data_IF_149196421573
#
_entry.id   IF_149196421573
#
_cell.length_a   1.000
_cell.length_b   1.000
_cell.length_c   1.000
_cell.angle_alpha   90.00
_cell.angle_beta   90.00
_cell.angle_gamma   90.00
#
_symmetry.space_group_name_H-M   'P 1'
#
loop_
_entity.id
_entity.type
_entity.pdbx_description
1 polymer ?
#
# COMPACT_ATOMS: atom_id res chain seq x y z
N UNK A 1 58.40 -41.29 -7.67
CA UNK A 1 57.61 -42.00 -6.97
C UNK A 1 57.04 -40.81 -6.01
N UNK A 2 55.27 -40.21 -6.45
CA UNK A 2 54.86 -39.49 -6.07
C UNK A 2 54.15 -39.24 -4.74
N UNK A 3 53.62 -37.93 -4.10
CA UNK A 3 52.83 -37.89 -3.04
C UNK A 3 53.16 -36.00 -2.58
N UNK A 4 52.63 -35.03 -3.28
CA UNK A 4 51.08 -34.66 -3.13
C UNK A 4 50.97 -33.56 -1.79
N UNK A 5 51.02 -32.25 -2.08
CA UNK A 5 50.60 -31.57 -1.15
C UNK A 5 49.22 -31.14 -1.20
N UNK A 6 48.59 -30.88 -0.22
CA UNK A 6 47.26 -30.67 -0.01
C UNK A 6 46.89 -29.73 0.50
N UNK A 7 46.34 -28.49 -0.04
CA UNK A 7 46.24 -26.86 0.22
C UNK A 7 45.18 -27.55 0.51
N UNK A 8 44.65 -27.20 1.88
CA UNK A 8 43.21 -27.50 2.66
C UNK A 8 42.21 -25.59 2.47
N UNK A 9 41.26 -25.60 1.13
CA UNK A 9 41.28 -24.65 1.35
C UNK A 9 39.71 -24.01 2.11
N UNK A 10 39.57 -23.49 3.13
CA UNK A 10 38.75 -23.62 4.05
C UNK A 10 37.71 -22.30 3.25
N UNK A 11 36.47 -22.63 2.91
CA UNK A 11 35.44 -22.01 2.46
C UNK A 11 34.87 -21.61 3.57
N UNK A 12 34.42 -20.23 4.20
CA UNK A 12 33.56 -19.53 4.94
C UNK A 12 32.66 -19.28 4.29
N UNK A 13 31.65 -20.19 4.17
CA UNK A 13 30.20 -19.58 3.81
C UNK A 13 29.41 -18.92 5.01
N UNK A 14 29.27 -17.72 4.60
CA UNK A 14 28.25 -16.95 5.54
C UNK A 14 27.14 -16.72 4.84
N UNK A 15 26.71 -17.61 5.93
CA UNK A 15 24.82 -18.19 6.20
C UNK A 15 24.43 -16.47 6.19
N UNK A 16 24.02 -15.63 5.38
CA UNK A 16 23.14 -14.08 5.56
C UNK A 16 21.80 -15.40 5.64
N UNK A 17 21.46 -14.94 7.29
CA UNK A 17 20.20 -14.90 7.84
C UNK A 17 19.25 -13.59 7.20
N UNK A 18 18.35 -13.90 5.88
CA UNK A 18 17.36 -13.00 5.52
C UNK A 18 16.17 -13.14 6.18
N UNK A 19 16.00 -12.24 7.24
CA UNK A 19 15.26 -11.86 8.11
C UNK A 19 13.53 -11.82 6.66
N UNK A 20 13.25 -12.43 6.65
CA UNK A 20 12.23 -12.25 6.16
C UNK A 20 10.81 -12.12 7.09
N UNK A 21 11.04 -10.39 6.83
CA UNK A 21 9.83 -9.68 7.64
C UNK A 21 8.41 -10.52 6.95
N UNK A 22 7.50 -10.64 7.84
CA UNK A 22 6.66 -11.58 7.58
C UNK A 22 5.37 -10.80 7.16
N UNK A 23 5.72 -9.21 7.27
CA UNK A 23 4.89 -8.06 7.37
C UNK A 23 5.79 -6.84 6.34
N UNK A 24 4.78 -6.05 5.46
CA UNK A 24 5.55 -5.01 5.10
C UNK A 24 4.64 -4.16 3.91
N UNK A 25 4.86 -3.09 3.26
CA UNK A 25 4.25 -2.04 2.39
C UNK A 25 5.10 -1.70 1.48
N UNK A 26 4.58 -0.67 0.86
CA UNK A 26 5.39 -0.17 -0.06
C UNK A 26 6.22 0.63 -0.02
N UNK A 27 7.74 0.61 -0.43
CA UNK A 27 8.82 0.58 -0.67
C UNK A 27 9.60 1.70 -1.34
N UNK A 28 8.81 1.81 -2.61
CA UNK A 28 9.17 2.67 -3.47
C UNK A 28 8.42 3.15 -4.29
N UNK A 29 8.35 3.86 -5.29
CA UNK A 29 7.49 4.51 -6.26
C UNK A 29 7.95 4.39 -8.11
N UNK A 30 7.40 4.43 -8.81
CA UNK A 30 7.64 4.76 -10.76
C UNK A 30 6.49 5.57 -11.03
N UNK A 31 7.05 6.96 -11.10
CA UNK A 31 5.90 7.97 -11.40
C UNK A 31 6.17 8.72 -12.51
N UNK A 32 5.67 8.26 -13.84
CA UNK A 32 5.94 9.14 -14.79
C UNK A 32 7.58 9.01 -15.85
N UNK A 33 7.70 7.76 -15.31
CA UNK A 33 9.44 7.19 -15.04
C UNK A 33 10.28 7.65 -14.31
N UNK A 34 9.88 8.97 -13.34
CA UNK A 34 11.07 8.89 -12.69
C UNK A 34 10.74 7.80 -11.28
N UNK A 35 11.88 7.45 -10.53
CA UNK A 35 12.09 6.59 -9.36
C UNK A 35 11.80 7.43 -8.07
N UNK A 36 10.78 7.23 -7.44
CA UNK A 36 11.25 7.65 -5.73
C UNK A 36 11.24 6.84 -5.20
N UNK A 37 11.96 7.20 -4.15
CA UNK A 37 12.35 5.98 -3.06
C UNK A 37 11.14 6.38 -1.82
N UNK A 38 10.52 5.18 -0.83
CA UNK A 38 9.80 4.86 0.15
C UNK A 38 10.52 5.57 1.52
N UNK A 39 9.22 6.04 2.31
CA UNK A 39 10.35 6.10 3.95
C UNK A 39 10.60 4.78 4.03
N UNK A 40 11.44 4.45 4.61
CA UNK A 40 12.82 3.62 5.32
C UNK A 40 11.54 3.08 6.70
N UNK A 41 10.78 2.14 6.80
CA UNK A 41 9.82 1.70 7.79
C UNK A 41 11.03 1.02 8.91
N UNK A 42 10.91 1.30 10.03
CA UNK A 42 12.16 1.13 11.09
C UNK A 42 12.98 1.59 11.61
N UNK A 43 13.45 2.88 10.81
CA UNK A 43 14.22 3.52 11.18
C UNK A 43 13.63 5.01 11.95
N UNK A 44 14.62 5.78 12.57
CA UNK A 44 14.25 6.94 12.76
C UNK A 44 13.68 7.98 11.53
N UNK A 45 12.49 8.71 11.70
CA UNK A 45 12.19 9.73 10.50
C UNK A 45 12.81 10.41 10.48
N UNK A 46 14.18 11.41 11.64
CA UNK A 46 14.82 11.96 11.27
C UNK A 46 15.81 12.19 10.08
N UNK A 47 15.98 13.43 9.34
CA UNK A 47 16.50 12.92 7.99
C UNK A 47 16.33 12.09 7.19
N UNK A 48 15.17 11.46 6.78
CA UNK A 48 14.90 10.87 6.16
C UNK A 48 13.75 11.85 5.06
N UNK A 49 14.14 11.85 3.74
CA UNK A 49 13.40 12.78 2.89
C UNK A 49 12.66 11.50 2.04
N UNK A 50 11.43 12.32 1.61
CA UNK A 50 10.18 11.03 0.92
C UNK A 50 8.72 11.74 0.19
N UNK A 51 8.79 10.89 -0.73
CA UNK A 51 7.32 11.42 -1.11
C UNK A 51 5.70 10.94 -0.28
N UNK A 52 6.74 10.13 0.17
CA UNK A 52 5.87 8.56 1.07
C UNK A 52 5.66 9.77 2.41
N UNK A 53 4.55 9.17 3.10
CA UNK A 53 4.06 9.64 4.37
C UNK A 53 5.20 8.77 5.24
N UNK A 54 5.20 9.10 6.50
CA UNK A 54 6.27 7.73 7.68
C UNK A 54 4.82 6.97 7.69
N UNK A 55 5.42 5.66 7.86
CA UNK A 55 4.85 4.15 8.12
C UNK A 55 5.81 2.55 8.27
N UNK A 56 5.37 2.44 9.81
CA UNK A 56 6.43 1.52 10.32
C UNK A 56 7.30 1.51 11.63
N UNK A 57 6.97 3.22 11.94
CA UNK A 57 8.38 3.61 12.93
C UNK A 57 7.87 3.04 14.49
N UNK A 58 8.45 2.45 14.91
CA UNK A 58 8.15 1.97 16.42
C UNK A 58 7.33 2.71 17.75
N UNK A 59 6.08 2.58 17.47
CA UNK A 59 5.67 3.61 18.53
C UNK A 59 5.92 3.52 20.20
N UNK A 60 6.48 2.17 20.45
CA UNK A 60 6.95 1.60 21.68
C UNK A 60 8.12 0.51 21.80
N UNK A 61 8.84 0.80 22.63
CA UNK A 61 9.99 -0.42 22.85
C UNK A 61 9.12 -1.51 22.95
N UNK A 62 8.32 -2.03 23.30
CA UNK A 62 7.74 -2.94 23.74
C UNK A 62 6.68 -3.90 22.27
N UNK A 63 7.03 -2.92 21.22
CA UNK A 63 6.62 -3.71 19.60
C UNK A 63 7.60 -2.97 18.46
N UNK A 64 8.72 -3.68 19.28
CA UNK A 64 10.15 -3.88 18.25
C UNK A 64 10.07 -4.72 17.36
N UNK A 65 10.70 -4.15 15.76
CA UNK A 65 10.20 -4.88 14.71
C UNK A 65 8.82 -5.34 14.10
N UNK A 66 7.67 -5.16 14.61
CA UNK A 66 6.73 -5.79 14.06
C UNK A 66 5.69 -4.89 13.18
N UNK A 67 5.73 -4.75 11.48
CA UNK A 67 4.51 -4.43 11.17
C UNK A 67 3.25 -5.00 11.04
N UNK A 68 2.53 -4.43 12.51
CA UNK A 68 1.69 -5.09 12.70
C UNK A 68 0.66 -4.55 11.66
N UNK A 69 -0.17 -5.46 10.90
CA UNK A 69 -1.39 -5.33 10.13
C UNK A 69 -2.51 -4.13 11.04
N UNK A 70 -2.83 -3.47 10.31
CA UNK A 70 -4.40 -3.05 10.66
C UNK A 70 -5.55 -3.95 11.33
N UNK A 71 -6.10 -4.42 12.00
CA UNK A 71 -7.38 -5.73 12.08
C UNK A 71 -8.51 -4.57 11.99
N UNK A 72 -8.29 -2.99 12.82
CA UNK A 72 -10.03 -2.30 12.92
C UNK A 72 -9.67 -1.78 11.56
N UNK A 73 -11.06 -1.87 11.29
CA UNK A 73 -11.64 -1.18 10.19
C UNK A 73 -11.86 0.11 10.04
N UNK A 74 -12.23 0.46 11.51
CA UNK A 74 -12.44 1.72 12.08
C UNK A 74 -11.07 2.43 12.56
N UNK A 75 -9.23 1.90 12.57
CA UNK A 75 -8.85 2.36 13.37
C UNK A 75 -8.33 4.16 12.94
N UNK A 76 -8.03 4.96 13.73
CA UNK A 76 -7.99 6.40 13.33
C UNK A 76 -7.04 6.91 12.90
N UNK A 77 -6.14 5.69 12.71
CA UNK A 77 -4.70 5.67 11.44
C UNK A 77 -4.64 5.01 9.87
N UNK A 78 -5.77 4.25 9.99
CA UNK A 78 -6.27 3.34 8.53
C UNK A 78 -5.67 4.56 7.51
N UNK A 79 -5.76 5.63 7.26
CA UNK A 79 -5.43 6.62 6.02
C UNK A 79 -3.84 6.17 5.54
N UNK A 80 -3.16 6.17 6.56
CA UNK A 80 -1.72 6.59 5.85
C UNK A 80 -0.85 5.49 6.79
N UNK A 81 -1.27 4.24 7.55
CA UNK A 81 -0.18 3.79 8.38
C UNK A 81 0.22 4.66 9.61
N UNK A 82 0.86 3.85 10.42
CA UNK A 82 1.04 4.46 12.13
C UNK A 82 3.06 4.66 11.72
N UNK A 83 2.68 6.24 12.28
CA UNK A 83 2.13 7.01 12.70
C UNK A 83 1.36 8.07 11.37
N UNK A 84 1.98 7.82 10.03
CA UNK A 84 1.24 8.47 9.15
C UNK A 84 2.14 9.33 9.28
N UNK A 85 2.60 10.09 9.61
CA UNK A 85 3.26 11.18 9.60
C UNK A 85 3.62 11.57 8.91
N UNK A 86 3.80 13.65 8.75
CA UNK A 86 4.48 14.30 7.64
C UNK A 86 6.13 14.57 8.25
N UNK A 87 7.29 14.44 7.13
CA UNK A 87 8.45 14.26 6.93
C UNK A 87 8.89 16.09 7.58
N UNK A 88 7.77 16.45 7.80
CA UNK A 88 7.84 18.12 7.28
C UNK A 88 8.85 18.91 6.32
N UNK A 89 9.84 19.33 6.79
CA UNK A 89 10.57 19.84 5.64
C UNK A 89 11.81 18.98 4.54
N UNK A 90 11.33 17.40 4.94
CA UNK A 90 12.15 16.10 4.64
C UNK A 90 10.83 16.03 3.63
N UNK A 91 9.55 16.44 3.26
CA UNK A 91 8.32 16.09 2.79
C UNK A 91 8.41 16.35 1.62
N UNK A 92 8.64 15.32 0.53
CA UNK A 92 8.62 15.73 -0.98
C UNK A 92 7.36 15.67 -1.65
N UNK A 93 6.85 16.31 -2.91
CA UNK A 93 6.01 15.95 -3.78
C UNK A 93 6.81 15.16 -5.18
N UNK A 94 5.95 13.97 -5.59
CA UNK A 94 6.20 13.91 -7.11
C UNK A 94 5.15 14.59 -7.65
N UNK A 95 5.68 15.14 -9.27
CA UNK A 95 5.31 16.44 -9.74
C UNK A 95 4.81 15.31 -10.90
N UNK A 96 3.48 15.08 -11.06
CA UNK A 96 2.90 14.36 -12.49
C UNK A 96 1.87 15.22 -13.35
N UNK A 97 1.85 14.38 -14.52
CA UNK A 97 0.29 15.01 -14.98
C UNK A 97 -0.61 13.65 -15.32
N UNK A 98 -2.02 14.29 -14.79
CA UNK A 98 -3.03 13.48 -15.23
C UNK A 98 -3.27 12.45 -16.22
N UNK A 99 -3.90 11.55 -16.11
CA UNK A 99 -3.54 10.36 -17.27
C UNK A 99 -2.42 9.53 -17.04
N UNK A 100 -1.31 10.16 -16.10
CA UNK A 100 0.27 9.32 -16.25
C UNK A 100 -0.15 7.87 -15.40
N UNK A 101 0.51 6.90 -15.79
CA UNK A 101 1.06 5.99 -15.10
C UNK A 101 1.69 5.82 -13.11
N UNK A 102 1.53 5.25 -12.45
CA UNK A 102 1.93 5.25 -11.26
C UNK A 102 2.15 3.96 -11.04
N UNK A 103 3.59 3.30 -10.17
CA UNK A 103 3.85 1.76 -10.04
C UNK A 103 3.86 2.17 -8.64
N UNK A 104 2.86 1.68 -7.83
CA UNK A 104 4.46 1.15 -6.42
C UNK A 104 4.79 -0.18 -6.44
N UNK A 105 6.20 -0.13 -5.43
CA UNK A 105 6.79 -1.44 -5.53
C UNK A 105 7.19 -1.86 -3.60
N UNK A 106 6.68 -3.10 -3.35
CA UNK A 106 6.28 -3.69 -1.91
C UNK A 106 7.87 -4.25 -1.78
N UNK A 107 7.57 -4.66 -0.77
CA UNK A 107 8.62 -5.51 -0.66
C UNK A 107 8.64 -7.13 -1.19
N UNK A 108 9.17 -8.05 -1.04
CA UNK A 108 8.81 -9.26 -1.01
C UNK A 108 7.53 -9.85 -0.12
N UNK A 109 6.17 -9.66 -0.80
CA UNK A 109 5.47 -9.70 -0.03
C UNK A 109 5.06 -11.47 -0.28
N UNK A 110 4.32 -11.41 1.61
CA UNK A 110 4.08 -13.09 1.77
C UNK A 110 2.99 -13.66 1.76
N UNK A 111 1.69 -12.64 1.03
CA UNK A 111 0.47 -12.86 1.20
C UNK A 111 -0.16 -12.93 0.00
N UNK A 112 -0.81 -13.69 -0.86
CA UNK A 112 -1.48 -13.17 -2.38
C UNK A 112 -2.86 -13.62 -2.57
N UNK A 113 -3.71 -13.69 -1.16
CA UNK A 113 -5.36 -13.54 -0.73
C UNK A 113 -5.47 -12.24 -0.28
N UNK A 114 -6.55 -11.54 -1.31
CA UNK A 114 -7.35 -10.18 -0.73
C UNK A 114 -7.21 -9.20 -1.94
N UNK A 115 -7.95 -8.25 -1.93
CA UNK A 115 -7.85 -7.35 -3.04
C UNK A 115 -6.72 -6.02 -2.82
N UNK A 116 -6.42 -5.41 -3.74
CA UNK A 116 -5.59 -4.46 -4.21
C UNK A 116 -6.37 -3.29 -4.35
N UNK A 117 -6.33 -2.12 -3.50
CA UNK A 117 -7.26 -0.75 -3.97
C UNK A 117 -5.97 0.04 -3.65
N UNK A 118 -6.39 1.44 -4.89
CA UNK A 118 -5.99 2.61 -5.22
C UNK A 118 -6.58 4.32 -4.48
N UNK A 119 -6.21 4.73 -3.85
CA UNK A 119 -7.07 5.93 -3.70
C UNK A 119 -6.64 7.09 -3.74
N UNK A 120 -7.28 7.78 -4.26
CA UNK A 120 -6.68 9.48 -4.21
C UNK A 120 -7.61 10.79 -3.27
N UNK A 121 -7.17 11.78 -2.96
CA UNK A 121 -7.64 12.95 -2.07
C UNK A 121 -7.10 13.85 -2.33
N UNK A 122 -7.54 14.71 -2.63
CA UNK A 122 -7.11 16.36 -2.62
C UNK A 122 -6.88 17.00 -1.28
N UNK A 123 -5.67 17.30 -1.73
CA UNK A 123 -5.79 18.43 -0.51
C UNK A 123 -5.59 19.38 -0.45
N UNK A 124 -6.79 20.32 0.91
CA UNK A 124 -7.53 21.88 0.52
C UNK A 124 -6.51 22.46 0.45
N UNK A 125 -4.90 22.62 0.76
CA UNK A 125 -4.14 23.57 0.54
C UNK A 125 -2.96 23.02 0.24
N UNK A 126 -2.05 22.23 1.25
CA UNK A 126 -0.55 21.30 1.34
C UNK A 126 -0.90 20.20 1.92
N UNK A 127 -0.22 19.09 1.27
CA UNK A 127 -0.38 17.15 1.89
C UNK A 127 0.30 17.48 2.46
N UNK A 128 1.57 18.02 2.85
CA UNK A 128 2.51 17.76 3.62
C UNK A 128 1.96 18.29 5.44
N UNK A 129 1.05 19.53 5.50
CA UNK A 129 0.03 19.61 7.09
C UNK A 129 -1.18 19.10 6.70
N UNK A 130 -1.46 18.52 5.48
CA UNK A 130 -2.92 17.80 5.69
C UNK A 130 -2.96 16.46 7.01
N UNK A 131 -4.19 16.51 7.81
CA UNK A 131 -4.45 15.82 8.67
C UNK A 131 -5.12 14.55 7.77
N UNK A 132 -4.60 13.22 7.14
CA UNK A 132 -5.25 12.43 6.65
C UNK A 132 -6.48 11.77 6.79
N UNK A 133 -6.74 11.51 7.98
CA UNK A 133 -7.77 11.07 8.31
C UNK A 133 -9.28 12.11 8.04
N UNK A 134 -9.01 13.19 8.11
CA UNK A 134 -9.84 14.17 7.34
C UNK A 134 -10.12 14.10 6.02
N UNK A 135 -9.25 13.78 5.36
CA UNK A 135 -9.17 14.26 3.76
C UNK A 135 -10.89 13.14 3.18
N UNK A 136 -11.25 13.10 2.15
CA UNK A 136 -11.92 13.48 1.65
C UNK A 136 -11.61 12.17 0.27
N UNK A 137 -11.71 10.76 0.51
CA UNK A 137 -10.70 10.08 -0.22
C UNK A 137 -11.97 9.21 -1.20
N UNK A 138 -11.53 9.12 -2.53
CA UNK A 138 -12.11 8.70 -4.10
C UNK A 138 -11.17 7.66 -4.38
N UNK A 139 -11.84 6.33 -4.61
CA UNK A 139 -11.29 5.03 -5.44
C UNK A 139 -10.84 5.34 -6.63
N UNK A 140 -9.44 5.19 -7.22
CA UNK A 140 -9.48 5.30 -8.48
C UNK A 140 -8.90 4.10 -8.99
N UNK A 141 -9.11 2.67 -8.33
CA UNK A 141 -8.35 1.23 -9.20
C UNK A 141 -9.04 0.53 -7.69
N UNK A 142 -9.56 -0.74 -8.15
CA UNK A 142 -9.30 -1.85 -7.56
C UNK A 142 -9.22 -3.28 -8.06
N UNK A 143 -8.68 -4.06 -7.54
CA UNK A 143 -9.03 -5.63 -8.36
C UNK A 143 -8.83 -6.39 -6.78
N UNK A 144 -10.26 -7.63 -7.03
CA UNK A 144 -10.51 -8.54 -5.81
C UNK A 144 -9.66 -9.91 -6.06
N UNK A 145 -11.15 -10.70 -6.04
CA UNK A 145 -10.91 -11.82 -6.78
C UNK A 145 -11.18 -11.75 -8.20
N UNK A 146 -10.23 -12.15 -8.93
CA UNK A 146 -10.23 -11.99 -10.77
C UNK A 146 -10.43 -13.29 -11.57
N UNK A 147 -10.50 -14.52 -10.68
CA UNK A 147 -11.18 -15.80 -11.35
C UNK A 147 -11.17 -16.95 -10.13
N UNK A 148 -11.79 -18.02 -10.50
CA UNK A 148 -11.73 -19.21 -9.63
C UNK A 148 -12.54 -19.05 -8.33
N UNK A 149 -12.31 -19.49 -7.26
CA UNK A 149 -12.98 -19.24 -6.24
C UNK A 149 -11.91 -18.77 -5.09
N UNK A 150 -12.80 -18.71 -3.34
CA UNK A 150 -11.82 -18.22 -2.34
C UNK A 150 -10.71 -19.23 -2.49
N UNK A 151 -10.61 -20.16 -1.91
CA UNK A 151 -9.93 -21.29 -1.70
C UNK A 151 -8.81 -20.97 -2.69
N UNK A 152 -8.77 -21.51 -4.17
CA UNK A 152 -8.02 -21.59 -5.01
C UNK A 152 -8.39 -20.48 -6.37
N UNK A 153 -8.85 -19.44 -5.92
CA UNK A 153 -8.54 -17.95 -7.25
C UNK A 153 -7.48 -17.35 -7.07
N UNK A 154 -7.55 -16.55 -8.34
CA UNK A 154 -6.42 -15.83 -8.37
C UNK A 154 -6.93 -14.58 -8.17
N UNK A 155 -6.28 -14.18 -6.72
CA UNK A 155 -6.37 -13.06 -6.28
C UNK A 155 -5.85 -11.90 -6.96
N UNK A 156 -6.06 -10.17 -6.60
CA UNK A 156 -5.38 -8.93 -6.94
C UNK A 156 -3.88 -9.03 -6.00
N UNK A 157 -3.72 -9.44 -4.86
CA UNK A 157 -2.72 -9.57 -4.31
C UNK A 157 -1.93 -10.92 -5.10
N UNK A 158 -2.31 -11.51 -5.38
CA UNK A 158 -1.32 -12.81 -5.71
C UNK A 158 -0.70 -12.11 -7.19
N UNK A 159 -1.36 -11.35 -8.58
CA UNK A 159 -0.78 -10.87 -9.31
C UNK A 159 -0.16 -9.63 -8.73
N UNK A 160 -0.28 -8.92 -7.90
CA UNK A 160 0.98 -8.09 -7.38
C UNK A 160 1.91 -8.76 -7.23
N UNK A 161 2.22 -10.04 -6.17
CA UNK A 161 3.49 -10.54 -6.40
C UNK A 161 4.22 -11.04 -7.41
N UNK A 162 3.20 -11.62 -8.27
CA UNK A 162 3.66 -12.40 -9.31
C UNK A 162 4.32 -10.94 -10.57
N UNK A 163 3.81 -9.85 -10.41
CA UNK A 163 4.48 -8.99 -11.31
C UNK A 163 5.27 -8.35 -10.42
N UNK A 164 6.50 -8.64 -9.86
CA UNK A 164 7.97 -8.26 -9.29
C UNK A 164 7.00 -7.40 -7.93
N UNK A 165 6.24 -7.87 -6.60
CA UNK A 165 5.54 -6.84 -6.12
C UNK A 165 5.36 -6.16 -6.27
N UNK A 166 4.85 -5.46 -7.51
CA UNK A 166 4.40 -4.16 -7.99
C UNK A 166 2.87 -3.62 -8.15
N UNK A 167 2.21 -2.38 -8.49
CA UNK A 167 1.15 -2.93 -8.71
C UNK A 167 1.15 -1.49 -9.21
N UNK A 168 0.53 -1.10 -10.55
CA UNK A 168 0.09 -0.21 -11.60
C UNK A 168 -0.94 0.54 -11.63
N UNK A 169 -1.47 1.51 -11.63
CA UNK A 169 -2.20 2.20 -11.98
C UNK A 169 -1.84 3.64 -12.66
N UNK A 170 -3.61 4.06 -13.55
CA UNK A 170 -2.94 5.23 -14.20
C UNK A 170 -4.47 6.69 -13.26
N UNK A 171 -3.50 7.25 -13.31
CA UNK A 171 -4.28 8.37 -12.52
C UNK A 171 -5.49 9.01 -13.40
N UNK A 172 -6.64 9.57 -13.01
CA UNK A 172 -7.66 9.42 -13.74
C UNK A 172 -7.00 10.56 -14.72
N UNK A 173 -7.23 10.91 -16.22
CA UNK A 173 -7.06 12.26 -17.08
C UNK A 173 -8.13 13.35 -16.69
N UNK A 174 -9.27 13.39 -16.34
CA UNK A 174 -10.16 14.38 -15.89
C UNK A 174 -10.04 15.33 -14.43
N UNK A 175 -9.00 14.68 -13.54
CA UNK A 175 -8.67 14.74 -12.57
C UNK A 175 -8.71 17.26 -12.77
N UNK A 176 -8.79 17.56 -11.82
CA UNK A 176 -7.85 18.79 -11.74
C UNK A 176 -6.73 19.11 -11.45
N UNK A 177 -5.64 20.02 -11.72
CA UNK A 177 -4.58 20.23 -10.98
C UNK A 177 -4.70 20.33 -9.47
N UNK A 178 -3.83 20.23 -8.72
CA UNK A 178 -3.36 20.39 -7.73
C UNK A 178 -2.45 19.46 -6.55
N UNK A 179 -2.50 19.60 -5.84
CA UNK A 179 -1.87 18.64 -4.59
C UNK A 179 -2.91 17.47 -4.52
N UNK A 180 -1.97 16.35 -4.23
CA UNK A 180 -3.09 14.93 -3.84
C UNK A 180 -2.03 13.83 -3.02
N UNK A 181 -3.29 13.60 -1.86
CA UNK A 181 -2.28 11.69 -1.37
C UNK A 181 -2.99 10.92 -2.40
N UNK A 182 -1.80 10.12 -3.06
CA UNK A 182 -2.12 9.03 -3.77
C UNK A 182 -2.26 7.58 -2.56
N UNK A 183 -2.94 6.58 -2.38
CA UNK A 183 -2.76 6.17 -1.21
C UNK A 183 -2.62 4.27 -1.75
N UNK A 184 -2.48 3.36 -1.24
CA UNK A 184 -2.09 2.34 -1.95
C UNK A 184 -2.57 1.40 -0.56
N UNK A 185 -3.68 0.10 -0.87
CA UNK A 185 -3.76 -0.70 -0.03
C UNK A 185 -3.75 -1.79 -0.10
N UNK A 186 -3.37 -2.61 0.51
CA UNK A 186 -3.85 -4.40 0.60
C UNK A 186 -4.44 -4.38 1.71
N UNK A 187 -5.15 -5.21 1.38
CA UNK A 187 -6.48 -5.86 2.28
C UNK A 187 -5.95 -7.82 2.48
N UNK A 188 -5.11 -7.79 3.39
CA UNK A 188 -5.10 -9.49 3.03
C UNK A 188 -5.81 -10.08 4.08
N UNK A 189 -6.77 -11.18 4.08
CA UNK A 189 -7.96 -11.76 4.16
C UNK A 189 -7.88 -13.34 4.37
N UNK A 190 -6.41 -13.97 4.46
CA UNK A 190 -6.03 -15.29 4.72
C UNK A 190 -6.24 -15.54 6.60
N UNK A 191 -6.54 -14.60 6.89
CA UNK A 191 -6.88 -15.11 8.52
C UNK A 191 -8.61 -15.15 8.69
N UNK A 192 -9.20 -16.36 8.89
CA UNK A 192 -10.85 -16.07 9.34
C UNK A 192 -10.69 -14.89 10.26
N UNK A 193 -11.99 -13.93 9.81
CA UNK A 193 -12.61 -13.02 10.56
C UNK A 193 -11.73 -11.87 10.79
N UNK A 194 -10.40 -12.05 10.39
CA UNK A 194 -9.01 -11.13 11.03
C UNK A 194 -8.52 -10.40 10.06
N UNK A 195 -9.32 -9.27 9.27
CA UNK A 195 -8.98 -8.57 8.08
C UNK A 195 -7.54 -8.17 8.65
N UNK A 196 -6.51 -7.86 7.62
CA UNK A 196 -5.34 -7.26 8.02
C UNK A 196 -5.15 -5.96 6.11
N UNK A 197 -5.14 -4.73 7.41
CA UNK A 197 -4.75 -3.51 6.15
C UNK A 197 -3.61 -3.10 6.51
N UNK A 198 -2.76 -2.68 5.17
CA UNK A 198 -1.53 -2.39 4.95
C UNK A 198 -1.73 -1.61 3.71
N UNK A 199 -1.84 0.24 4.62
CA UNK A 199 -2.08 1.36 3.55
C UNK A 199 -0.69 2.22 3.78
N UNK A 200 -0.15 2.69 2.67
CA UNK A 200 0.43 3.58 2.19
C UNK A 200 0.09 4.85 1.40
N UNK A 201 0.91 5.85 2.13
CA UNK A 201 0.75 7.33 1.46
C UNK A 201 1.73 8.08 0.73
N UNK A 202 1.45 8.34 -0.72
CA UNK A 202 2.64 9.28 -1.22
C UNK A 202 1.83 10.84 -1.61
N UNK A 203 2.52 11.92 -1.94
CA UNK A 203 2.03 13.33 -2.11
C UNK A 203 2.24 13.46 -3.36
N UNK A 204 1.65 14.12 -4.00
CA UNK A 204 1.92 14.09 -5.69
C UNK A 204 1.18 15.83 -5.94
N UNK A 205 1.80 16.35 -6.72
CA UNK A 205 1.17 17.87 -7.71
C UNK A 205 1.10 16.95 -8.67
N UNK A 206 -0.39 16.95 -9.12
CA UNK A 206 -0.92 16.82 -10.06
C UNK A 206 -1.05 18.37 -11.32
N UNK A 207 -0.40 17.88 -12.51
CA UNK A 207 -0.38 18.85 -13.46
C UNK A 207 -1.07 18.63 -14.75
N UNK A 208 -1.35 19.40 -15.59
CA UNK A 208 -2.23 19.42 -16.57
C UNK A 208 -3.96 19.02 -15.75
N UNK A 209 -4.86 17.71 -16.86
CA UNK A 209 -5.80 17.08 -16.22
C UNK A 209 -7.27 18.24 -17.14
N UNK A 210 -8.17 17.99 -16.29
CA UNK A 210 -9.29 18.45 -16.46
C UNK A 210 -10.25 19.21 -15.18
N UNK A 211 -11.31 19.33 -15.38
CA UNK A 211 -12.64 19.94 -14.46
C UNK A 211 -13.40 18.72 -13.96
N UNK A 212 -12.99 17.58 -13.67
CA UNK A 212 -14.12 16.92 -13.48
C UNK A 212 -13.20 16.10 -12.26
N UNK A 213 -14.22 16.29 -10.57
CA UNK A 213 -13.75 15.92 -9.47
C UNK A 213 -14.92 15.25 -9.37
N UNK A 214 -14.80 13.79 -8.39
CA UNK A 214 -15.78 12.68 -8.31
C UNK A 214 -16.70 13.57 -6.97
N UNK A 215 -17.44 12.97 -7.35
CA UNK A 215 -19.02 13.55 -6.35
C UNK A 215 -18.81 13.25 -4.67
N UNK A 216 -19.95 13.83 -4.44
CA UNK A 216 -20.27 13.16 -2.90
C UNK A 216 -20.50 11.49 -2.90
N UNK A 217 -20.61 10.83 -4.24
CA UNK A 217 -21.03 9.38 -3.95
C UNK A 217 -19.78 8.65 -3.85
N UNK A 218 -18.78 8.97 -4.41
CA UNK A 218 -17.18 8.55 -4.98
C UNK A 218 -16.70 8.70 -3.45
N UNK A 219 -17.01 9.93 -2.51
CA UNK A 219 -16.24 10.23 -1.78
C UNK A 219 -16.58 9.67 0.07
N UNK A 220 -15.46 9.31 0.64
CA UNK A 220 -15.27 8.77 1.75
C UNK A 220 -13.81 9.44 3.17
N UNK A 221 -14.20 9.03 4.02
CA UNK A 221 -13.27 9.06 5.39
C UNK A 221 -12.64 7.89 5.42
N UNK A 222 -10.91 7.85 5.80
CA UNK A 222 -10.35 6.81 5.90
C UNK A 222 -9.76 7.60 7.35
N UNK A 223 -10.62 6.92 8.87
CA UNK A 223 -11.16 5.43 9.29
C UNK A 223 -13.10 6.52 8.45
N UNK A 224 -14.21 5.41 8.20
CA UNK A 224 -14.94 6.01 7.57
C UNK A 224 -15.75 4.79 6.68
N UNK A 225 -14.84 4.95 5.68
CA UNK A 225 -15.21 3.87 4.10
C UNK A 225 -15.31 2.28 4.74
N UNK A 226 -14.85 1.95 5.39
CA UNK A 226 -14.79 0.32 6.24
C UNK A 226 -15.82 -0.21 7.31
N UNK A 227 -16.06 -0.91 7.48
CA UNK A 227 -16.96 -1.61 8.36
C UNK A 227 -16.40 -2.90 8.74
N UNK A 228 -16.71 -3.62 9.81
CA UNK A 228 -16.46 -4.71 10.38
C UNK A 228 -17.71 -5.51 9.93
N UNK A 229 -18.45 -5.51 9.58
CA UNK A 229 -19.94 -5.99 8.69
C UNK A 229 -20.19 -5.88 7.33
N UNK A 230 -19.11 -5.22 6.70
CA UNK A 230 -18.97 -5.69 5.32
C UNK A 230 -18.39 -6.75 4.64
N UNK A 231 -19.35 -7.41 3.41
CA UNK A 231 -18.65 -8.45 3.67
C UNK A 231 -17.67 -9.37 2.91
N UNK A 232 -16.58 -8.14 2.81
CA UNK A 232 -15.51 -8.05 2.04
C UNK A 232 -14.43 -7.71 3.08
N UNK A 233 -15.03 -7.45 4.16
CA UNK A 233 -14.09 -7.21 5.31
C UNK A 233 -13.66 -8.53 6.40
N UNK A 234 -14.53 -8.79 6.91
CA UNK A 234 -14.76 -9.69 8.04
C UNK A 234 -15.36 -11.12 7.64
N UNK A 235 -14.68 -11.58 7.19
CA UNK A 235 -15.11 -13.12 6.44
C UNK A 235 -14.09 -14.42 6.83
N UNK A 236 -14.76 -15.20 6.21
CA UNK A 236 -14.06 -16.81 6.30
C UNK A 236 -14.14 -17.44 5.50
N UNK A 237 -12.91 -17.41 4.63
CA UNK A 237 -13.08 -17.34 3.34
C UNK A 237 -12.71 -19.27 3.27
N UNK A 238 -12.32 -20.08 4.10
CA UNK A 238 -12.26 -21.46 4.47
C UNK A 238 -13.45 -22.09 4.97
N UNK A 239 -14.58 -21.27 5.16
CA UNK A 239 -15.91 -21.88 5.53
C UNK A 239 -16.47 -21.80 4.49
N UNK A 240 -16.43 -20.56 3.28
CA UNK A 240 -17.08 -20.56 2.07
C UNK A 240 -16.04 -20.66 0.42
N UNK A 241 -15.38 -21.53 0.62
CA UNK A 241 -14.09 -21.74 -0.33
C UNK A 241 -14.44 -21.93 -1.61
N UNK A 242 -15.68 -22.30 -2.52
CA UNK A 242 -16.30 -22.25 -3.26
C UNK A 242 -17.00 -21.13 -3.98
N UNK A 243 -17.52 -20.12 -3.27
CA UNK A 243 -17.76 -18.24 -3.47
C UNK A 243 -16.89 -17.85 -4.42
N UNK A 244 -17.42 -17.80 -5.78
CA UNK A 244 -16.67 -16.96 -6.42
C UNK A 244 -17.02 -15.43 -6.70
N UNK A 245 -17.31 -14.95 -5.78
CA UNK A 245 -18.07 -13.71 -5.92
C UNK A 245 -17.63 -12.43 -4.61
N UNK A 246 -16.85 -11.68 -4.51
CA UNK A 246 -15.92 -11.47 -3.68
C UNK A 246 -15.99 -9.94 -3.69
N UNK A 247 -17.46 -8.96 -2.71
CA UNK A 247 -17.33 -7.69 -2.62
C UNK A 247 -16.46 -7.07 -2.14
N UNK A 248 -15.32 -5.95 -3.37
CA UNK A 248 -14.86 -5.15 -2.34
C UNK A 248 -15.34 -3.78 -1.82
N UNK A 249 -14.51 -4.03 -0.46
CA UNK A 249 -15.17 -3.06 0.15
C UNK A 249 -14.97 -1.48 -0.27
N UNK A 250 -15.01 -0.21 0.31
CA UNK A 250 -15.18 0.76 0.35
C UNK A 250 -16.01 1.18 -0.97
N UNK A 251 -15.55 2.72 -1.02
CA UNK A 251 -16.50 3.18 -2.30
C UNK A 251 -16.38 2.56 -3.79
N UNK A 252 -17.38 3.29 -5.17
CA UNK A 252 -16.88 2.78 -6.18
C UNK A 252 -15.78 3.06 -6.62
N UNK A 253 -15.52 2.59 -7.65
CA UNK A 253 -14.06 3.49 -8.20
C UNK A 253 -14.73 4.85 -8.92
N UNK A 254 -13.98 5.58 -9.19
CA UNK A 254 -14.12 7.05 -9.57
C UNK A 254 -13.20 6.86 -11.01
N UNK A 255 -13.32 7.13 -12.43
CA UNK A 255 -12.62 6.71 -13.78
C UNK A 255 -12.35 8.19 -14.44
N UNK A 256 -13.15 9.05 -13.90
CA UNK A 256 -13.04 10.51 -14.44
C UNK A 256 -13.96 11.09 -15.01
#
# INVERSE_FOLDING_TARGET
>A
MFISSALTALALALSSATQVAAHGGVLAYSIAGTWYQGFKAYNTPVGQVSIQREWGTPLSPCFENQLIPFQIPTDPNLSCNSNGASLGTGQLFATVAAGSKVTAYWNTWPHTIGPVMVYMAKCPSNCTTATTSTLEWFKIEQAGLISGDYANGTWAMGELVANNNSWTTTIPATLPAGQYMLRHELLAIHTSDQPQFYPECAQLILTGGGSSAPTSSYLVTLPGAYKASDPGVTLDIYATPTFTNYTIPGPPVWQG
#
